data_IF_527574147522
#
_entry.id   IF_527574147522
#
_cell.length_a   1.000
_cell.length_b   1.000
_cell.length_c   1.000
_cell.angle_alpha   90.00
_cell.angle_beta   90.00
_cell.angle_gamma   90.00
#
_symmetry.space_group_name_H-M   'P 1'
#
loop_
_entity.id
_entity.type
_entity.pdbx_description
1 polymer ?
#
# COMPACT_ATOMS: atom_id res chain seq x y z
N UNK A 1 2.12 -5.59 -22.84
CA UNK A 1 2.43 -4.44 -22.94
C UNK A 1 1.84 -3.51 -22.05
N UNK A 2 2.89 -3.01 -21.11
CA UNK A 2 2.75 -1.95 -20.16
C UNK A 2 2.14 -0.18 -20.97
N UNK A 3 0.65 -0.02 -20.54
CA UNK A 3 0.14 1.21 -21.58
C UNK A 3 0.69 2.03 -20.33
N UNK A 4 1.13 3.33 -20.54
CA UNK A 4 1.28 4.25 -19.59
C UNK A 4 0.27 4.96 -18.87
N UNK A 5 -1.14 5.09 -19.72
CA UNK A 5 -2.35 5.42 -19.26
C UNK A 5 -2.87 4.19 -18.59
N UNK A 6 -2.91 3.22 -19.65
CA UNK A 6 -3.26 1.82 -17.98
C UNK A 6 -2.81 1.65 -16.68
N UNK A 7 -1.18 1.69 -16.77
CA UNK A 7 -0.83 1.92 -15.31
C UNK A 7 -1.19 3.36 -14.51
N UNK A 8 -1.44 4.87 -15.07
CA UNK A 8 -1.70 5.91 -14.32
C UNK A 8 -3.26 5.02 -13.67
N UNK A 9 -4.16 4.45 -14.27
CA UNK A 9 -5.26 4.47 -14.09
C UNK A 9 -5.86 3.25 -13.19
N UNK A 10 -4.88 1.86 -13.37
CA UNK A 10 -5.15 0.79 -12.70
C UNK A 10 -3.65 0.20 -11.63
N UNK A 11 -2.89 1.32 -11.28
CA UNK A 11 -1.83 0.45 -10.59
C UNK A 11 -2.20 1.03 -9.49
N UNK A 12 -2.14 -0.04 -8.31
CA UNK A 12 -2.24 0.14 -7.26
C UNK A 12 -0.78 0.74 -6.25
N UNK A 13 -0.88 2.15 -5.50
CA UNK A 13 0.76 1.65 -4.81
C UNK A 13 0.22 0.94 -3.04
N UNK A 14 0.76 0.22 -3.03
CA UNK A 14 0.85 0.10 -1.33
C UNK A 14 1.77 0.80 -0.96
N UNK A 15 1.45 1.08 0.70
CA UNK A 15 2.35 2.24 1.17
C UNK A 15 1.80 0.93 2.75
N UNK A 16 3.46 0.42 2.93
CA UNK A 16 2.94 0.25 4.23
C UNK A 16 4.07 0.52 5.29
N UNK A 17 3.62 0.44 6.23
CA UNK A 17 4.10 1.61 7.30
C UNK A 17 4.23 0.59 8.90
N UNK A 18 4.98 0.83 9.92
CA UNK A 18 5.12 0.38 10.82
C UNK A 18 4.91 -1.47 11.27
N UNK A 19 5.57 -1.33 10.24
CA UNK A 19 6.05 -3.61 9.97
C UNK A 19 7.21 -3.90 10.15
N UNK A 20 7.88 -4.12 11.24
CA UNK A 20 8.91 -4.18 11.71
C UNK A 20 9.19 -6.37 11.50
N UNK A 21 8.13 -6.49 11.47
CA UNK A 21 8.10 -8.38 11.50
C UNK A 21 8.03 -8.40 9.70
N UNK A 22 7.58 -7.25 8.61
CA UNK A 22 7.67 -7.70 7.87
C UNK A 22 6.64 -8.00 6.90
N UNK A 23 4.95 -8.32 8.04
CA UNK A 23 4.08 -9.17 7.17
C UNK A 23 3.11 -8.78 6.37
N UNK A 24 3.07 -6.98 6.83
CA UNK A 24 2.38 -6.50 5.50
C UNK A 24 3.01 -6.59 4.47
N UNK A 25 4.04 -6.31 4.05
CA UNK A 25 5.41 -5.74 2.91
C UNK A 25 5.27 -7.51 2.20
N UNK A 26 5.28 -8.39 3.03
CA UNK A 26 5.42 -10.02 2.44
C UNK A 26 4.18 -10.20 1.77
N UNK A 27 3.09 -9.94 2.44
CA UNK A 27 1.34 -9.82 1.83
C UNK A 27 1.27 -9.17 0.65
N UNK A 28 1.94 -7.75 0.72
CA UNK A 28 1.71 -6.98 -0.49
C UNK A 28 2.37 -7.41 -1.69
N UNK A 29 3.70 -7.95 -1.41
CA UNK A 29 4.90 -8.60 -2.28
C UNK A 29 4.34 -9.89 -3.35
N UNK A 30 3.29 -11.00 -2.04
CA UNK A 30 2.67 -11.57 -2.78
C UNK A 30 1.14 -11.81 -4.09
N UNK A 31 1.15 -10.50 -4.25
CA UNK A 31 0.24 -10.29 -5.08
C UNK A 31 0.71 -10.11 -6.38
N UNK A 32 -0.14 -10.05 -7.71
CA UNK A 32 0.57 -10.08 -8.81
C UNK A 32 1.20 -8.39 -9.22
N UNK A 33 2.34 -8.69 -9.22
CA UNK A 33 3.65 -7.48 -9.61
C UNK A 33 3.06 -6.65 -10.43
N UNK A 34 2.35 -6.98 -11.67
CA UNK A 34 2.30 -5.87 -12.98
C UNK A 34 1.52 -4.47 -12.49
N UNK A 35 0.20 -4.80 -11.98
CA UNK A 35 -1.01 -4.02 -11.28
C UNK A 35 -0.71 -3.55 -9.79
N UNK A 36 1.07 -3.37 -9.44
CA UNK A 36 1.42 -2.86 -7.98
C UNK A 36 3.07 -2.08 -7.79
N UNK A 37 2.44 -1.30 -6.85
CA UNK A 37 4.03 -0.78 -6.46
C UNK A 37 3.76 -0.89 -4.60
N UNK A 38 5.12 -1.29 -4.55
CA UNK A 38 4.91 -1.74 -2.60
C UNK A 38 6.36 -0.56 -2.57
N UNK A 39 5.65 0.21 -1.20
CA UNK A 39 6.26 1.36 -0.46
C UNK A 39 6.34 0.95 0.68
N UNK A 40 7.50 0.02 1.33
CA UNK A 40 7.77 -0.16 2.48
C UNK A 40 8.53 0.84 3.57
N UNK A 41 8.30 1.40 4.65
CA UNK A 41 8.83 2.63 5.37
C UNK A 41 8.80 2.22 6.87
N UNK A 42 10.01 1.83 7.19
CA UNK A 42 9.66 1.42 8.90
C UNK A 42 8.87 2.58 9.61
N UNK A 43 9.41 3.44 8.92
CA UNK A 43 8.83 4.80 10.39
C UNK A 43 8.12 5.79 9.18
N UNK A 44 6.87 5.75 9.83
CA UNK A 44 5.46 6.73 9.16
C UNK A 44 5.93 8.16 8.48
N UNK A 45 7.21 8.61 9.18
CA UNK A 45 6.90 10.41 8.59
C UNK A 45 8.53 9.85 7.15
N UNK A 46 8.96 8.80 7.16
CA UNK A 46 9.51 7.94 5.72
C UNK A 46 8.86 8.31 4.64
N UNK A 47 7.84 7.92 4.26
CA UNK A 47 6.56 8.25 2.94
C UNK A 47 7.18 9.51 2.56
N UNK A 48 6.79 9.20 1.16
CA UNK A 48 7.37 10.31 0.07
C UNK A 48 6.45 11.62 0.23
N UNK A 49 7.22 12.96 0.54
CA UNK A 49 6.35 14.25 -0.07
C UNK A 49 5.05 13.94 -0.61
N UNK A 50 3.67 14.09 -0.68
CA UNK A 50 2.63 14.49 -1.70
C UNK A 50 1.90 12.74 -1.88
N UNK A 51 2.76 11.76 -0.83
CA UNK A 51 1.97 10.45 -0.72
C UNK A 51 0.67 10.97 -0.28
N UNK A 52 -0.39 10.36 -0.84
CA UNK A 52 -1.52 10.23 0.19
C UNK A 52 -1.90 9.52 1.44
N UNK A 53 -1.26 7.66 0.97
CA UNK A 53 -0.85 7.20 2.27
C UNK A 53 -0.13 8.31 3.48
N UNK A 54 0.92 9.04 3.22
CA UNK A 54 1.16 10.03 4.41
C UNK A 54 0.28 10.61 4.81
N UNK A 55 -0.39 11.39 3.98
CA UNK A 55 -1.92 11.79 4.82
C UNK A 55 -2.51 11.02 5.77
N UNK A 56 -2.65 9.47 5.94
CA UNK A 56 -3.09 9.28 6.14
C UNK A 56 -2.65 8.42 7.52
N UNK A 57 -1.48 8.13 7.30
CA UNK A 57 -0.39 7.52 8.38
C UNK A 57 -0.78 7.49 9.81
N UNK A 58 -1.57 8.84 10.20
CA UNK A 58 -1.49 8.81 11.63
C UNK A 58 -2.76 8.08 12.04
N UNK A 59 -3.22 7.20 11.39
CA UNK A 59 -4.61 6.64 11.29
C UNK A 59 -3.70 4.71 11.58
N UNK A 60 -2.84 4.65 11.35
CA UNK A 60 -2.09 3.10 11.29
C UNK A 60 -1.75 2.63 12.60
N UNK A 61 -1.88 1.96 12.52
CA UNK A 61 -2.03 1.03 14.49
C UNK A 61 -0.06 0.57 14.37
N UNK A 62 0.08 0.94 15.75
CA UNK A 62 1.42 0.78 16.03
C UNK A 62 2.36 -0.58 16.10
N UNK A 63 1.40 -1.76 15.40
CA UNK A 63 2.27 -2.77 15.18
C UNK A 63 2.16 -2.94 13.39
N UNK A 64 1.75 -1.83 12.59
CA UNK A 64 1.56 -2.18 11.27
C UNK A 64 0.46 -2.23 11.16
N UNK A 65 0.54 -1.54 9.57
CA UNK A 65 -0.31 -1.36 8.29
C UNK A 65 -0.01 -1.25 7.06
N UNK A 66 -1.22 -1.51 6.08
CA UNK A 66 -1.16 -1.24 4.82
C UNK A 66 -2.35 -0.20 4.26
N UNK A 67 -1.80 0.45 3.20
CA UNK A 67 -2.83 1.44 2.68
C UNK A 67 -2.35 1.01 1.15
N UNK A 68 -3.68 0.98 0.43
CA UNK A 68 -4.10 0.24 -0.99
C UNK A 68 -4.23 1.50 -1.64
N UNK A 69 -3.43 2.11 -2.86
CA UNK A 69 -3.94 3.49 -3.08
C UNK A 69 -3.85 3.24 -4.35
N UNK A 70 -5.29 3.78 -4.74
CA UNK A 70 -5.31 3.65 -6.61
C UNK A 70 -5.89 4.87 -7.17
N UNK A 71 -5.65 5.38 -8.17
CA UNK A 71 -6.50 6.56 -8.92
C UNK A 71 -6.66 7.93 -8.51
N UNK A 72 -5.93 7.87 -7.26
CA UNK A 72 -5.78 9.53 -6.52
C UNK A 72 -6.39 9.11 -5.06
N UNK A 73 -6.85 7.89 -4.57
CA UNK A 73 -7.57 7.75 -3.37
C UNK A 73 -6.89 6.18 -2.72
N UNK A 74 -7.14 6.43 -1.33
CA UNK A 74 -6.36 5.34 -0.82
C UNK A 74 -7.57 4.78 0.54
N UNK A 75 -7.50 3.59 0.78
CA UNK A 75 -8.24 2.97 1.53
C UNK A 75 -7.89 3.07 2.97
N UNK A 76 -8.91 2.99 3.89
CA UNK A 76 -8.42 2.76 5.13
C UNK A 76 -7.09 2.01 5.79
N UNK A 77 -6.25 1.84 6.76
CA UNK A 77 -5.40 0.94 7.28
C UNK A 77 -5.80 -0.38 6.91
N UNK A 78 -5.01 -1.31 6.76
CA UNK A 78 -5.61 -2.76 6.54
C UNK A 78 -4.51 -2.97 7.35
N UNK A 79 -5.10 -3.65 8.55
CA UNK A 79 -4.76 -4.00 9.71
C UNK A 79 -4.53 -5.61 10.11
N UNK A 80 -5.07 -6.47 9.01
CA UNK A 80 -5.05 -7.51 8.53
C UNK A 80 -4.17 -7.98 7.18
N UNK A 81 -2.94 -8.88 7.37
CA UNK A 81 -1.90 -9.25 6.15
C UNK A 81 -2.90 -9.70 4.85
N UNK A 82 -3.78 -10.34 5.09
CA UNK A 82 -4.55 -11.42 4.41
C UNK A 82 -5.71 -10.51 3.81
N UNK A 83 -5.94 -9.63 4.44
CA UNK A 83 -6.84 -8.39 3.65
C UNK A 83 -6.55 -8.16 2.02
N UNK A 84 -5.35 -7.88 2.41
CA UNK A 84 -4.90 -7.42 1.20
C UNK A 84 -5.58 -8.31 -0.22
N UNK A 85 -5.03 -9.67 -0.19
CA UNK A 85 -5.78 -10.11 -1.53
C UNK A 85 -7.04 -10.25 -1.58
N UNK A 86 -7.86 -9.35 -0.81
CA UNK A 86 -9.68 -9.25 -0.97
C UNK A 86 -9.99 -7.96 -0.87
N UNK A 87 -8.88 -6.75 -0.68
CA UNK A 87 -8.64 -5.83 -1.53
C UNK A 87 -8.45 -5.64 -3.23
N UNK A 88 -7.52 -6.60 -3.60
CA UNK A 88 -6.92 -7.02 -4.83
C UNK A 88 -7.83 -7.08 -5.84
N UNK A 89 -8.55 -7.98 -5.63
CA UNK A 89 -9.64 -8.70 -6.43
C UNK A 89 -10.86 -7.75 -6.68
N UNK A 90 -10.85 -6.72 -6.28
CA UNK A 90 -11.95 -5.61 -6.22
C UNK A 90 -11.63 -4.66 -7.11
#
# INVERSE_FOLDING_TARGET
LLNAIGTRLSLAEIAVVNDAEGRFRDAALALPFLDRTVIAVDEAGALPEGSLARARQATAPADGAAFVCRAGQCSAPVTEPESLATLWLK
#
